data_IF_232437029723
#
_entry.id   IF_232437029723
#
_cell.length_a   1.000
_cell.length_b   1.000
_cell.length_c   1.000
_cell.angle_alpha   90.00
_cell.angle_beta   90.00
_cell.angle_gamma   90.00
#
_symmetry.space_group_name_H-M   'P 1'
#
loop_
_entity.id
_entity.type
_entity.pdbx_description
1 polymer ?
#
# COMPACT_ATOMS: atom_id res chain seq x y z
N UNK A 1 26.24 -9.65 -23.88
CA UNK A 1 26.74 -9.00 -22.90
C UNK A 1 25.66 -8.03 -21.72
N UNK A 2 25.12 -7.14 -22.26
CA UNK A 2 24.37 -5.88 -21.59
C UNK A 2 23.29 -7.19 -21.31
N UNK A 3 22.39 -7.55 -22.30
CA UNK A 3 21.52 -7.97 -22.17
C UNK A 3 21.26 -9.37 -21.25
N UNK A 4 22.41 -10.07 -21.25
CA UNK A 4 22.30 -11.38 -20.37
C UNK A 4 22.44 -10.62 -18.63
N UNK A 5 23.30 -9.69 -19.01
CA UNK A 5 23.60 -8.46 -17.53
C UNK A 5 21.67 -8.29 -17.07
N UNK A 6 21.04 -7.63 -17.79
CA UNK A 6 20.29 -7.47 -17.62
C UNK A 6 19.14 -8.28 -17.04
N UNK A 7 19.34 -9.64 -17.63
CA UNK A 7 18.50 -11.07 -17.69
C UNK A 7 19.01 -11.22 -15.89
N UNK A 8 19.80 -10.93 -15.62
CA UNK A 8 20.62 -12.07 -14.33
C UNK A 8 20.12 -11.00 -13.29
N UNK A 9 19.89 -9.30 -13.78
CA UNK A 9 20.01 -8.51 -12.41
C UNK A 9 18.48 -8.03 -11.90
N UNK A 10 17.35 -8.19 -12.98
CA UNK A 10 16.00 -7.70 -13.14
C UNK A 10 15.55 -8.38 -13.68
N UNK A 11 14.10 -8.30 -12.91
CA UNK A 11 12.84 -9.32 -13.59
C UNK A 11 12.41 -9.14 -14.38
N UNK A 12 11.34 -9.56 -15.62
CA UNK A 12 10.28 -8.83 -16.31
C UNK A 12 9.44 -7.94 -15.98
N UNK A 13 9.24 -6.78 -16.01
CA UNK A 13 8.34 -5.75 -15.62
C UNK A 13 9.17 -5.32 -14.48
N UNK A 14 10.32 -5.52 -14.03
CA UNK A 14 10.94 -4.19 -13.54
C UNK A 14 11.65 -2.91 -13.53
N UNK A 15 11.27 -1.96 -13.32
CA UNK A 15 12.11 -0.45 -14.19
C UNK A 15 13.55 -0.98 -13.69
N UNK A 16 13.96 -0.51 -14.96
CA UNK A 16 15.54 -0.75 -14.94
C UNK A 16 16.10 1.00 -15.14
N UNK A 17 16.89 2.07 -14.30
CA UNK A 17 17.43 3.13 -14.32
C UNK A 17 18.95 3.18 -15.15
N UNK A 18 18.64 3.98 -15.67
CA UNK A 18 20.31 3.81 -16.16
C UNK A 18 21.08 4.21 -15.21
N UNK A 19 21.24 4.64 -14.03
CA UNK A 19 21.70 4.86 -13.34
C UNK A 19 21.97 4.41 -12.50
N UNK A 20 21.55 2.87 -12.00
CA UNK A 20 21.78 1.81 -11.56
C UNK A 20 22.48 0.67 -12.53
N UNK A 21 22.79 0.76 -13.46
CA UNK A 21 24.01 0.10 -14.30
C UNK A 21 25.24 -0.09 -14.25
N UNK A 22 25.61 -0.76 -13.08
CA UNK A 22 27.12 -0.65 -12.82
C UNK A 22 28.10 -1.78 -14.12
N UNK A 23 28.41 -1.08 -15.65
CA UNK A 23 28.85 -1.54 -16.41
C UNK A 23 30.15 -0.80 -16.48
N UNK A 24 31.58 -1.27 -17.01
CA UNK A 24 32.56 -0.76 -17.59
C UNK A 24 32.43 -0.35 -19.19
N UNK A 25 31.51 0.25 -19.00
CA UNK A 25 31.18 1.05 -20.56
C UNK A 25 30.90 2.56 -20.03
N UNK A 26 31.31 3.08 -21.42
CA UNK A 26 31.30 5.12 -21.36
C UNK A 26 29.69 4.53 -21.57
N UNK A 27 29.06 5.77 -20.83
CA UNK A 27 27.50 6.81 -20.90
C UNK A 27 27.12 6.22 -22.28
N UNK A 28 27.83 6.56 -23.30
CA UNK A 28 26.82 7.19 -24.69
C UNK A 28 27.09 5.68 -25.49
N UNK A 29 28.11 4.60 -25.24
CA UNK A 29 27.80 3.47 -25.17
C UNK A 29 26.73 2.53 -24.95
N UNK A 30 26.28 3.33 -23.59
CA UNK A 30 25.45 2.01 -22.34
C UNK A 30 24.09 2.38 -23.50
N UNK A 31 24.16 3.65 -23.92
CA UNK A 31 22.70 4.32 -24.45
C UNK A 31 22.67 4.03 -25.87
N UNK A 32 23.93 3.77 -26.50
CA UNK A 32 23.38 3.50 -27.96
C UNK A 32 23.27 1.73 -27.70
N UNK A 33 23.50 0.77 -26.75
CA UNK A 33 23.31 -0.67 -26.81
C UNK A 33 22.08 -0.62 -26.14
N UNK A 34 21.48 0.26 -25.11
CA UNK A 34 20.20 0.47 -24.84
C UNK A 34 18.94 0.17 -25.96
N UNK A 35 19.52 1.57 -26.93
CA UNK A 35 18.45 1.76 -28.12
C UNK A 35 18.26 0.70 -29.28
N UNK A 36 19.75 -0.44 -29.09
CA UNK A 36 19.76 -1.22 -30.23
C UNK A 36 19.03 -2.70 -29.81
N UNK A 37 19.12 -2.49 -28.21
CA UNK A 37 17.69 -3.83 -27.79
C UNK A 37 16.24 -3.23 -27.79
N UNK A 38 15.94 -1.64 -27.59
CA UNK A 38 14.68 -1.65 -28.39
C UNK A 38 14.18 -1.72 -29.41
N UNK A 39 15.53 -1.19 -30.30
CA UNK A 39 15.13 -1.57 -31.49
C UNK A 39 14.61 -3.17 -32.29
N UNK A 40 15.55 -4.00 -31.24
CA UNK A 40 15.21 -5.55 -31.28
C UNK A 40 14.23 -6.00 -30.79
N UNK A 41 13.23 -5.12 -29.87
CA UNK A 41 12.31 -5.15 -28.72
C UNK A 41 12.36 -6.15 -27.77
N UNK A 42 13.62 -6.16 -27.68
CA UNK A 42 14.26 -7.03 -26.52
C UNK A 42 14.05 -6.37 -24.70
N UNK A 43 13.89 -5.23 -25.00
CA UNK A 43 13.24 -4.08 -24.05
C UNK A 43 12.47 -3.01 -24.12
N UNK A 44 11.68 -2.49 -23.26
CA UNK A 44 10.77 -1.09 -23.58
C UNK A 44 11.48 0.04 -23.15
N UNK A 45 10.98 1.02 -23.59
CA UNK A 45 11.53 2.53 -22.76
C UNK A 45 9.75 2.57 -22.00
N UNK A 46 10.04 2.93 -21.07
CA UNK A 46 8.78 3.22 -20.14
C UNK A 46 8.57 4.90 -20.34
N UNK A 47 9.95 5.31 -19.83
CA UNK A 47 10.09 6.72 -19.94
C UNK A 47 11.51 7.62 -20.75
N UNK A 48 11.87 8.43 -20.42
CA UNK A 48 13.23 9.19 -20.48
C UNK A 48 14.21 8.50 -19.68
N UNK A 49 15.35 7.60 -19.93
CA UNK A 49 16.11 7.14 -18.97
C UNK A 49 15.72 5.67 -18.15
N UNK A 50 14.35 5.27 -18.69
CA UNK A 50 13.62 4.37 -17.70
C UNK A 50 13.36 2.78 -18.95
N UNK A 51 13.51 2.02 -18.46
CA UNK A 51 13.39 1.02 -19.47
C UNK A 51 12.72 -0.48 -18.46
N UNK A 52 12.61 -1.55 -19.03
CA UNK A 52 12.46 -2.61 -18.84
C UNK A 52 12.13 -3.51 -19.56
N UNK A 53 12.55 -4.95 -19.04
CA UNK A 53 12.06 -5.90 -19.82
C UNK A 53 10.57 -6.26 -19.89
N UNK A 54 9.66 -6.50 -21.05
CA UNK A 54 8.45 -7.00 -20.75
C UNK A 54 8.31 -8.22 -20.83
N UNK A 55 7.24 -8.80 -19.74
CA UNK A 55 6.82 -9.69 -19.52
C UNK A 55 5.59 -10.13 -20.64
N UNK A 56 6.35 -11.42 -21.18
CA UNK A 56 5.11 -12.45 -21.83
C UNK A 56 3.93 -12.64 -21.49
N UNK A 57 2.83 -12.28 -22.33
CA UNK A 57 1.40 -12.13 -21.68
C UNK A 57 0.50 -12.50 -23.42
N UNK A 58 -0.83 -12.81 -22.87
CA UNK A 58 -1.55 -12.95 -24.20
C UNK A 58 -1.71 -11.67 -25.19
N UNK A 59 -1.93 -10.80 -24.41
CA UNK A 59 -2.07 -9.43 -25.03
C UNK A 59 -1.21 -9.67 -25.70
N UNK A 60 -1.33 -8.68 -27.07
CA UNK A 60 -0.22 -8.53 -28.62
C UNK A 60 0.70 -7.47 -27.92
N UNK A 61 0.43 -6.47 -26.74
CA UNK A 61 1.24 -6.00 -26.74
C UNK A 61 2.07 -6.05 -24.92
N UNK A 62 2.25 -7.17 -24.51
CA UNK A 62 2.39 -7.58 -23.16
C UNK A 62 1.49 -6.43 -22.00
N UNK A 63 2.29 -7.09 -20.91
CA UNK A 63 2.26 -6.16 -19.82
C UNK A 63 2.79 -4.67 -19.45
N UNK A 64 2.40 -3.69 -20.08
CA UNK A 64 2.84 -2.47 -19.68
C UNK A 64 3.62 -2.15 -18.03
N UNK A 65 4.59 -1.44 -18.19
CA UNK A 65 5.27 -0.96 -16.47
C UNK A 65 4.29 -0.24 -16.32
N UNK A 66 3.92 -0.12 -14.81
CA UNK A 66 2.62 1.03 -14.22
C UNK A 66 3.77 2.16 -13.93
N UNK A 67 3.24 3.35 -13.73
CA UNK A 67 4.15 5.01 -13.10
C UNK A 67 4.41 4.62 -11.83
N UNK A 68 3.66 3.55 -11.00
CA UNK A 68 3.42 3.20 -9.43
C UNK A 68 4.49 2.79 -9.14
N UNK A 69 4.74 1.75 -10.24
CA UNK A 69 5.86 0.68 -9.72
C UNK A 69 7.13 0.97 -10.09
N UNK A 70 7.00 2.04 -10.94
CA UNK A 70 8.31 3.07 -10.97
C UNK A 70 8.37 4.02 -10.11
N UNK A 71 7.19 4.58 -9.57
CA UNK A 71 7.47 5.46 -8.42
C UNK A 71 7.76 4.61 -7.12
N UNK A 72 7.30 3.79 -6.91
CA UNK A 72 8.05 2.72 -5.84
C UNK A 72 9.58 2.52 -5.80
N UNK A 73 9.91 2.14 -6.52
CA UNK A 73 11.12 1.36 -7.23
C UNK A 73 12.70 2.81 -7.06
N UNK A 74 11.92 3.52 -7.61
CA UNK A 74 12.64 4.92 -7.49
C UNK A 74 12.77 5.77 -5.98
N UNK A 75 11.66 5.51 -4.81
CA UNK A 75 12.00 6.66 -4.33
C UNK A 75 11.31 5.43 -2.91
N UNK A 76 10.71 4.18 -2.87
CA UNK A 76 10.62 3.93 -1.74
C UNK A 76 11.46 2.26 -1.15
N UNK A 77 11.52 1.57 -2.92
CA UNK A 77 12.69 0.32 -2.34
C UNK A 77 13.46 0.29 -3.64
N UNK A 78 15.16 0.64 -3.33
CA UNK A 78 16.28 -0.05 -4.87
C UNK A 78 17.18 -0.79 -3.85
N UNK A 79 17.21 -1.63 -4.98
CA UNK A 79 18.48 -2.61 -4.66
C UNK A 79 18.22 -3.86 -3.35
N UNK A 80 17.12 -3.73 -3.42
CA UNK A 80 16.64 -4.50 -1.90
C UNK A 80 16.14 -3.57 -0.64
N UNK A 81 16.70 -2.43 -0.58
CA UNK A 81 16.68 -1.43 0.51
C UNK A 81 15.45 -0.86 0.49
N UNK A 82 15.10 -0.43 1.79
CA UNK A 82 13.59 -0.06 1.91
C UNK A 82 14.26 1.70 1.94
N UNK A 83 14.33 2.59 1.56
CA UNK A 83 14.87 3.95 1.55
C UNK A 83 13.77 5.20 1.45
N UNK A 84 12.64 5.11 1.46
CA UNK A 84 11.18 5.91 1.37
C UNK A 84 9.72 5.07 1.81
N UNK A 85 8.80 5.33 2.15
CA UNK A 85 7.54 4.90 2.40
C UNK A 85 6.51 5.67 2.50
N UNK A 86 5.20 5.02 1.92
CA UNK A 86 3.64 6.13 2.10
C UNK A 86 3.72 6.70 3.13
N UNK A 87 3.22 7.91 2.87
CA UNK A 87 2.67 8.93 3.80
C UNK A 87 1.12 9.71 3.46
N UNK A 88 0.69 10.12 4.67
CA UNK A 88 -0.39 11.17 4.49
C UNK A 88 -1.48 10.17 3.99
N UNK A 89 -2.65 10.48 3.25
CA UNK A 89 -4.07 10.30 3.01
C UNK A 89 -3.87 8.52 2.63
N UNK A 90 -2.74 8.42 1.89
CA UNK A 90 -2.62 6.89 1.57
C UNK A 90 -2.58 6.12 2.54
N UNK A 91 -1.85 6.51 3.57
CA UNK A 91 -1.03 5.70 4.35
C UNK A 91 -2.51 5.13 5.21
N UNK A 92 -2.84 6.66 5.92
CA UNK A 92 -4.56 6.99 6.32
C UNK A 92 -5.35 6.16 6.25
N UNK A 93 -5.44 5.59 4.84
CA UNK A 93 -6.77 5.11 4.01
C UNK A 93 -6.04 2.79 3.87
N UNK A 94 -4.90 2.85 3.99
CA UNK A 94 -4.34 2.18 3.86
C UNK A 94 -4.63 1.27 5.67
N UNK A 95 -4.72 1.89 6.74
CA UNK A 95 -4.52 1.48 8.00
C UNK A 95 -6.12 1.61 8.35
N UNK A 96 -7.13 2.18 7.61
CA UNK A 96 -8.35 2.08 7.98
C UNK A 96 -8.73 3.62 8.77
N UNK A 97 -7.72 4.23 8.98
CA UNK A 97 -8.27 5.80 9.61
C UNK A 97 -8.94 7.08 8.57
N UNK A 98 -9.02 6.69 7.34
CA UNK A 98 -9.88 7.14 6.39
C UNK A 98 -10.43 6.08 5.35
N UNK A 99 -11.43 6.64 5.40
CA UNK A 99 -12.51 6.11 4.04
C UNK A 99 -12.34 6.80 2.92
N UNK A 100 -11.77 7.79 2.51
CA UNK A 100 -11.01 8.73 0.93
C UNK A 100 -10.15 8.00 0.50
N UNK A 101 -10.79 7.56 -0.84
CA UNK A 101 -8.93 7.52 -1.72
C UNK A 101 -7.90 8.41 -2.45
N UNK A 102 -7.18 8.37 -1.83
CA UNK A 102 -6.25 9.46 -2.28
C UNK A 102 -6.13 9.99 -3.55
N UNK A 103 -6.33 10.82 -4.27
CA UNK A 103 -5.84 11.27 -5.47
C UNK A 103 -3.94 11.35 -5.86
N UNK A 104 -3.33 11.74 -4.96
CA UNK A 104 -2.39 12.30 -5.71
C UNK A 104 -1.35 11.23 -3.83
N UNK A 105 -0.42 10.45 -4.51
CA UNK A 105 0.27 9.68 -3.45
C UNK A 105 1.35 11.01 -3.14
N UNK A 106 1.72 10.39 -1.56
CA UNK A 106 2.33 11.14 -0.44
C UNK A 106 3.63 10.15 -0.38
N UNK A 107 4.94 10.69 -0.65
CA UNK A 107 6.05 9.54 -0.35
C UNK A 107 7.39 10.31 0.60
N UNK A 108 7.27 9.58 1.21
CA UNK A 108 9.11 10.59 2.28
C UNK A 108 9.59 9.78 1.81
N UNK A 109 11.05 10.17 1.44
CA UNK A 109 12.38 9.39 0.92
C UNK A 109 13.92 9.92 1.19
N UNK A 110 14.78 8.81 1.75
CA UNK A 110 16.23 9.06 1.18
C UNK A 110 16.42 9.88 -0.35
N UNK A 111 16.58 9.58 -1.27
CA UNK A 111 16.12 10.21 -2.44
C UNK A 111 15.67 11.18 -2.76
N UNK A 112 16.11 12.54 -1.69
CA UNK A 112 15.68 13.65 -2.62
C UNK A 112 16.52 14.70 -1.47
N UNK A 113 16.92 15.45 -1.85
CA UNK A 113 17.79 16.91 -1.21
C UNK A 113 16.44 17.76 -0.80
N UNK A 114 15.36 18.10 -1.52
CA UNK A 114 14.74 19.37 -1.69
C UNK A 114 13.65 18.49 -0.75
N UNK A 115 13.38 19.40 0.53
CA UNK A 115 12.22 19.47 1.73
C UNK A 115 10.62 18.73 0.97
N UNK A 116 10.38 19.72 0.16
CA UNK A 116 8.88 19.11 -0.48
C UNK A 116 8.54 19.41 -1.58
N UNK A 117 9.03 18.43 -3.05
CA UNK A 117 8.36 18.94 -4.24
C UNK A 117 7.27 18.09 -4.71
N UNK A 118 6.12 18.59 -6.00
CA UNK A 118 5.22 17.61 -6.68
C UNK A 118 6.20 17.59 -7.99
N UNK A 119 5.88 15.78 -8.25
CA UNK A 119 5.89 15.24 -9.27
C UNK A 119 5.29 14.72 -10.39
N UNK A 120 5.15 14.86 -11.60
CA UNK A 120 4.27 14.07 -12.48
C UNK A 120 5.15 13.03 -13.48
N UNK A 121 4.46 11.60 -13.29
CA UNK A 121 5.36 10.69 -14.56
C UNK A 121 4.09 9.96 -14.64
N UNK A 122 3.87 10.38 -16.38
CA UNK A 122 3.28 9.49 -16.96
C UNK A 122 1.49 9.97 -16.73
N UNK A 123 1.82 11.59 -16.87
CA UNK A 123 0.10 11.64 -16.16
C UNK A 123 0.02 11.64 -14.56
N UNK A 124 0.40 10.63 -14.03
CA UNK A 124 0.04 10.78 -12.78
C UNK A 124 0.68 11.53 -11.62
N UNK A 125 0.48 12.47 -10.22
CA UNK A 125 0.65 13.23 -9.58
C UNK A 125 1.24 12.07 -8.64
N UNK A 126 2.63 12.79 -7.87
CA UNK A 126 2.88 12.56 -6.73
C UNK A 126 3.70 13.26 -5.59
N UNK A 127 3.47 13.41 -4.53
CA UNK A 127 4.70 14.44 -3.69
C UNK A 127 5.66 13.32 -2.68
N UNK A 128 6.83 14.12 -3.47
CA UNK A 128 7.87 13.77 -2.63
C UNK A 128 8.41 14.19 -1.49
N UNK A 129 8.68 14.00 -0.12
CA UNK A 129 8.92 14.82 0.59
C UNK A 129 10.35 14.13 1.32
N UNK A 130 11.29 15.26 2.23
CA UNK A 130 12.52 14.10 2.27
C UNK A 130 12.13 13.88 3.55
N UNK A 131 12.54 12.88 4.16
CA UNK A 131 12.92 11.88 5.54
C UNK A 131 13.46 12.84 6.83
N UNK A 132 13.42 13.30 7.61
CA UNK A 132 12.97 14.17 8.67
C UNK A 132 14.93 13.12 9.55
N UNK A 133 14.84 11.79 9.30
CA UNK A 133 16.20 10.95 9.36
C UNK A 133 15.98 9.37 8.61
N UNK A 134 17.73 9.39 8.29
CA UNK A 134 17.34 7.85 7.60
C UNK A 134 16.82 7.03 7.34
N UNK A 135 16.16 6.54 6.63
CA UNK A 135 15.24 5.24 6.38
C UNK A 135 15.82 4.54 6.06
N UNK A 136 15.63 3.33 6.92
CA UNK A 136 16.32 1.93 6.60
C UNK A 136 15.24 0.70 6.47
N UNK A 137 15.52 -0.26 6.32
CA UNK A 137 14.04 -1.62 6.64
C UNK A 137 14.10 -1.89 8.11
N UNK A 138 14.66 -1.32 9.22
CA UNK A 138 14.15 -1.47 10.76
C UNK A 138 13.18 -0.16 11.16
N UNK A 139 13.13 0.74 10.35
CA UNK A 139 12.91 1.91 11.23
C UNK A 139 11.54 2.25 10.08
N UNK A 140 11.28 1.87 8.79
CA UNK A 140 10.53 2.65 8.59
C UNK A 140 9.13 2.78 9.11
N UNK A 141 9.05 1.50 9.07
CA UNK A 141 7.42 1.39 9.66
C UNK A 141 6.96 2.38 11.08
N UNK A 142 8.00 2.59 11.84
CA UNK A 142 8.10 3.55 12.64
C UNK A 142 8.00 4.98 12.09
N UNK A 143 8.68 5.66 11.71
CA UNK A 143 8.92 7.03 10.69
C UNK A 143 7.85 7.28 9.89
N UNK A 144 7.12 6.22 9.29
CA UNK A 144 5.79 6.44 8.91
C UNK A 144 4.67 6.30 9.78
N UNK A 145 4.79 5.92 11.20
CA UNK A 145 3.69 6.03 12.25
C UNK A 145 3.74 7.66 12.59
N UNK A 146 5.20 8.07 12.86
CA UNK A 146 5.29 9.24 13.50
C UNK A 146 5.07 10.10 12.46
N UNK A 147 5.10 10.31 11.34
CA UNK A 147 4.75 10.95 10.66
C UNK A 147 3.21 11.38 10.38
N UNK A 148 2.66 10.05 10.25
CA UNK A 148 1.03 10.47 10.34
C UNK A 148 0.36 11.07 11.48
N UNK A 149 0.83 10.86 12.77
CA UNK A 149 0.57 10.92 14.38
C UNK A 149 0.86 12.66 14.64
N UNK A 150 1.81 13.43 13.21
CA UNK A 150 2.46 14.62 13.17
C UNK A 150 1.51 15.49 12.55
N UNK A 151 0.51 14.46 11.76
CA UNK A 151 -0.82 15.66 10.92
C UNK A 151 -2.00 14.72 11.08
N UNK A 152 -2.02 14.08 12.12
CA UNK A 152 -3.53 13.01 11.97
C UNK A 152 -4.52 13.76 12.14
N UNK A 153 -5.23 14.73 12.61
CA UNK A 153 -6.18 16.13 12.74
C UNK A 153 -6.57 16.16 11.05
N UNK A 154 -5.62 15.89 10.12
CA UNK A 154 -5.53 16.22 8.79
C UNK A 154 -6.53 15.03 7.75
N UNK A 155 -5.74 13.81 8.55
CA UNK A 155 -6.00 12.29 7.97
C UNK A 155 -6.88 11.56 8.54
N UNK A 156 -7.92 12.17 9.20
CA UNK A 156 -8.72 11.23 9.92
C UNK A 156 -10.07 11.85 9.66
N UNK A 157 -11.05 11.29 9.47
CA UNK A 157 -12.63 11.59 8.90
C UNK A 157 -13.60 10.78 10.19
N UNK A 158 -12.75 9.78 11.47
CA UNK A 158 -13.61 8.91 11.74
C UNK A 158 -13.14 9.03 14.15
N UNK A 159 -14.00 9.00 14.42
CA UNK A 159 -13.75 9.23 15.81
C UNK A 159 -12.93 8.58 16.61
N UNK A 160 -11.95 9.65 17.65
CA UNK A 160 -10.89 9.12 18.29
C UNK A 160 -10.89 7.55 18.78
N UNK A 161 -11.42 7.21 18.98
CA UNK A 161 -12.02 5.94 19.43
C UNK A 161 -11.24 4.48 18.40
N UNK A 162 -12.28 4.91 17.45
CA UNK A 162 -11.48 4.15 15.91
C UNK A 162 -10.05 4.35 15.65
N UNK A 163 -9.40 5.73 15.56
CA UNK A 163 -8.64 6.19 15.31
C UNK A 163 -7.25 5.28 15.98
N UNK A 164 -7.15 5.35 17.47
CA UNK A 164 -6.32 4.66 18.37
C UNK A 164 -6.36 3.38 18.37
N UNK A 165 -8.13 2.73 17.90
CA UNK A 165 -7.73 1.16 17.62
C UNK A 165 -6.75 0.43 16.87
N UNK A 166 -6.64 1.82 15.17
CA UNK A 166 -6.25 1.54 14.26
C UNK A 166 -4.73 1.71 14.57
N UNK A 167 -4.24 2.31 15.06
CA UNK A 167 -2.95 3.01 15.41
C UNK A 167 -2.34 1.78 16.67
N UNK A 168 -3.37 1.44 17.96
CA UNK A 168 -2.80 -0.02 18.10
C UNK A 168 -2.84 -1.16 17.48
N UNK A 169 -3.57 -1.26 16.52
CA UNK A 169 -3.08 -2.57 15.67
C UNK A 169 -2.34 -2.11 14.82
N UNK A 170 -1.78 -1.24 14.44
CA UNK A 170 -0.32 -0.96 13.52
C UNK A 170 0.69 -1.09 14.25
N UNK A 171 0.34 -0.83 15.58
CA UNK A 171 1.66 -0.99 16.43
C UNK A 171 2.17 -2.50 17.00
N UNK A 172 0.73 -3.31 16.81
CA UNK A 172 0.92 -4.74 17.25
C UNK A 172 1.58 -5.39 15.79
N UNK A 173 1.08 -4.94 14.73
CA UNK A 173 1.28 -5.92 13.40
C UNK A 173 2.75 -5.63 13.08
N UNK A 174 3.59 -4.45 13.57
CA UNK A 174 4.91 -4.20 13.15
C UNK A 174 5.95 -4.71 13.88
N UNK A 175 5.57 -5.03 15.68
CA UNK A 175 6.40 -5.12 16.83
C UNK A 175 6.80 -3.85 17.69
N UNK A 176 6.40 -2.84 17.06
CA UNK A 176 6.75 -1.89 17.32
C UNK A 176 6.97 -1.66 19.22
N UNK A 177 8.11 -1.25 19.67
CA UNK A 177 7.99 -1.27 21.01
C UNK A 177 8.57 -0.18 21.36
N UNK A 178 8.17 0.57 22.65
CA UNK A 178 8.43 1.97 23.36
C UNK A 178 9.95 2.32 23.31
N UNK A 179 10.96 1.37 23.58
CA UNK A 179 12.13 1.30 23.06
C UNK A 179 12.36 2.04 21.82
N UNK A 180 11.89 1.74 20.68
CA UNK A 180 12.37 1.97 19.45
C UNK A 180 11.63 3.13 18.59
N UNK A 181 10.46 3.46 19.36
CA UNK A 181 10.04 4.78 19.17
C UNK A 181 10.50 5.89 20.00
N UNK A 182 10.92 6.11 21.45
CA UNK A 182 11.94 6.94 21.60
C UNK A 182 13.13 7.08 21.44
N UNK A 183 13.41 6.02 20.46
CA UNK A 183 14.66 6.62 19.28
C UNK A 183 14.52 8.04 18.33
N UNK A 184 13.67 7.76 17.70
CA UNK A 184 12.78 8.73 16.68
C UNK A 184 12.26 9.94 17.77
N UNK A 185 11.35 9.21 18.33
CA UNK A 185 10.15 10.73 19.03
C UNK A 185 11.21 11.89 18.72
N UNK A 186 11.82 12.47 19.57
CA UNK A 186 12.88 13.72 19.63
C UNK A 186 13.28 14.54 18.51
N UNK A 187 12.87 13.89 17.13
CA UNK A 187 13.13 14.54 15.94
C UNK A 187 11.89 14.92 15.25
N UNK A 188 10.66 14.73 16.37
CA UNK A 188 9.22 15.26 15.91
C UNK A 188 8.72 16.04 16.96
N UNK A 189 7.69 17.22 16.56
CA UNK A 189 6.76 17.94 17.60
C UNK A 189 6.48 17.50 19.01
N UNK A 190 6.45 17.98 20.18
CA UNK A 190 5.82 17.60 21.41
C UNK A 190 4.52 16.60 21.24
N UNK A 191 3.47 17.60 20.15
CA UNK A 191 2.24 16.96 19.62
C UNK A 191 2.40 15.82 19.30
N UNK A 192 3.11 15.28 18.89
CA UNK A 192 3.48 13.84 18.43
C UNK A 192 3.36 12.94 19.21
N UNK A 193 4.50 12.75 20.34
CA UNK A 193 4.70 12.42 21.73
C UNK A 193 3.18 12.10 22.08
N UNK A 194 2.32 13.84 22.60
CA UNK A 194 1.55 13.47 23.06
C UNK A 194 -0.05 12.46 22.65
N UNK A 195 -0.18 12.83 21.11
CA UNK A 195 -0.97 12.10 20.69
C UNK A 195 -0.71 10.24 21.01
N UNK A 196 0.56 10.14 21.09
CA UNK A 196 1.25 8.82 21.04
C UNK A 196 0.70 7.97 22.70
N UNK A 197 0.69 8.94 23.52
CA UNK A 197 0.67 8.96 25.11
C UNK A 197 -0.68 8.35 25.17
N UNK A 198 -1.72 9.40 24.35
CA UNK A 198 -3.10 9.19 24.70
C UNK A 198 -3.84 7.99 24.18
N UNK A 199 -2.81 7.72 22.62
CA UNK A 199 -3.05 6.43 22.09
C UNK A 199 -2.89 4.57 22.89
N UNK A 200 -1.87 4.95 23.91
CA UNK A 200 -1.21 4.25 24.72
C UNK A 200 -2.27 3.71 25.86
N UNK A 201 -2.52 5.14 26.84
CA UNK A 201 -3.39 5.01 28.01
C UNK A 201 -5.00 5.03 27.62
N UNK A 202 -5.46 5.42 26.41
CA UNK A 202 -6.86 5.10 26.37
C UNK A 202 -6.94 3.85 25.85
N UNK A 203 -7.35 2.64 27.28
CA UNK A 203 -7.37 1.53 27.20
C UNK A 203 -8.78 1.64 26.37
N UNK A 204 -9.39 0.68 24.95
CA UNK A 204 -10.53 0.90 24.50
C UNK A 204 -11.41 0.49 25.96
N UNK A 205 -12.08 1.53 26.37
CA UNK A 205 -13.34 0.48 27.03
C UNK A 205 -13.94 -0.62 26.03
N UNK A 206 -14.30 -1.57 25.84
CA UNK A 206 -15.25 -2.27 25.43
C UNK A 206 -16.63 -1.30 25.32
N UNK A 207 -16.57 -1.10 24.19
CA UNK A 207 -18.12 -0.46 23.89
C UNK A 207 -18.71 -2.02 23.48
N UNK A 208 -19.40 -2.74 24.41
CA UNK A 208 -20.32 -3.86 23.24
C UNK A 208 -20.87 -2.28 22.71
N UNK A 209 -20.77 -2.62 21.54
CA UNK A 209 -21.48 -2.15 20.07
C UNK A 209 -22.32 -3.38 20.25
N UNK A 210 -24.41 -2.51 20.80
CA UNK A 210 -25.06 -2.70 20.08
C UNK A 210 -24.95 -2.03 18.47
N UNK A 211 -24.33 -3.07 18.33
CA UNK A 211 -24.54 -2.93 15.97
C UNK A 211 -26.14 -2.30 16.72
N UNK A 212 -25.98 -1.23 16.27
CA UNK A 212 -27.69 -0.60 15.90
C UNK A 212 -28.70 -1.35 15.43
N UNK A 213 -29.53 -1.77 15.77
CA UNK A 213 -30.41 -2.63 15.81
C UNK A 213 -31.00 -2.32 14.37
N UNK A 214 -30.42 -2.50 13.42
CA UNK A 214 -31.21 -2.41 12.07
C UNK A 214 -32.87 -3.42 12.51
N UNK A 215 -33.82 -2.69 12.74
CA UNK A 215 -34.61 -3.39 13.11
C UNK A 215 -35.03 -4.22 11.85
N UNK A 216 -34.32 -5.38 11.96
CA UNK A 216 -34.95 -6.39 10.72
C UNK A 216 -36.47 -6.72 10.50
N UNK A 217 -37.24 -6.29 11.44
CA UNK A 217 -38.83 -6.34 10.76
C UNK A 217 -38.82 -5.00 9.61
N UNK A 218 -38.43 -4.18 9.30
CA UNK A 218 -38.38 -3.14 8.13
C UNK A 218 -37.72 -3.90 6.88
N UNK A 219 -36.98 -5.35 6.63
CA UNK A 219 -36.63 -5.79 5.47
C UNK A 219 -37.51 -6.64 5.29
N UNK A 220 -38.34 -6.81 4.09
CA UNK A 220 -39.24 -7.55 3.48
C UNK A 220 -38.77 -8.93 3.52
N UNK A 221 -37.49 -9.35 3.09
CA UNK A 221 -36.47 -9.79 3.16
C UNK A 221 -36.75 -11.26 4.32
N UNK A 222 -36.66 -10.55 5.69
CA UNK A 222 -36.36 -11.03 7.27
C UNK A 222 -37.94 -10.87 7.49
N UNK A 223 -39.31 -11.00 6.63
CA UNK A 223 -40.21 -10.85 7.54
C UNK A 223 -40.56 -11.76 8.12
N UNK A 224 -41.41 -12.04 8.93
CA UNK A 224 -42.16 -13.43 9.86
C UNK A 224 -42.43 -14.54 9.35
N UNK A 225 -42.82 -14.57 8.14
CA UNK A 225 -43.49 -15.27 7.11
C UNK A 225 -41.99 -16.04 6.80
N UNK A 226 -41.31 -15.29 6.19
CA UNK A 226 -39.91 -15.95 5.49
C UNK A 226 -39.38 -16.87 6.66
N UNK A 227 -38.89 -15.94 7.69
CA UNK A 227 -38.61 -16.53 8.53
C UNK A 227 -39.11 -17.95 8.93
N UNK A 228 -40.33 -18.38 9.05
CA UNK A 228 -41.50 -19.15 9.66
C UNK A 228 -41.52 -19.97 8.78
N UNK A 229 -40.77 -20.02 7.50
CA UNK A 229 -40.72 -20.90 6.15
C UNK A 229 -39.57 -21.28 6.24
N UNK A 230 -37.92 -20.67 6.16
CA UNK A 230 -36.97 -21.20 6.78
C UNK A 230 -36.80 -22.06 7.89
N UNK A 231 -37.58 -21.76 9.04
CA UNK A 231 -37.77 -22.83 10.17
C UNK A 231 -38.19 -24.18 9.48
N UNK A 232 -38.92 -24.03 9.43
CA UNK A 232 -39.83 -25.56 8.89
C UNK A 232 -38.94 -26.24 7.86
N UNK A 233 -38.02 -25.48 6.93
CA UNK A 233 -37.86 -26.09 5.81
C UNK A 233 -36.21 -26.32 6.66
N UNK A 234 -35.44 -25.79 7.86
CA UNK A 234 -34.20 -26.77 8.43
C UNK A 234 -35.10 -27.82 9.18
N UNK A 235 -36.24 -27.54 9.79
CA UNK A 235 -36.90 -29.00 10.69
C UNK A 235 -37.17 -30.21 10.37
N UNK A 236 -37.71 -29.75 8.59
CA UNK A 236 -37.90 -30.89 7.48
C UNK A 236 -36.44 -31.43 6.87
N UNK A 237 -35.58 -30.80 6.58
CA UNK A 237 -34.49 -31.36 6.51
C UNK A 237 -33.65 -32.47 8.37
N UNK A 238 -33.51 -31.88 9.00
CA UNK A 238 -32.99 -32.28 10.63
C UNK A 238 -33.70 -33.75 10.51
N UNK A 239 -35.02 -33.55 10.22
CA UNK A 239 -36.12 -34.77 10.85
C UNK A 239 -35.66 -35.91 9.22
N UNK A 240 -35.51 -35.57 8.50
CA UNK A 240 -35.21 -36.62 7.34
C UNK A 240 -36.01 -36.36 6.39
N UNK A 241 -37.45 -35.85 6.19
CA UNK A 241 -38.44 -35.57 5.50
C UNK A 241 -37.84 -34.87 3.92
N UNK A 242 -36.88 -33.98 4.01
CA UNK A 242 -36.57 -33.03 3.16
C UNK A 242 -34.92 -33.41 3.36
N UNK A 243 -34.44 -33.89 1.95
CA UNK A 243 -33.00 -34.80 1.54
C UNK A 243 -32.13 -33.26 0.60
N UNK A 244 -31.57 -32.32 1.02
CA UNK A 244 -30.75 -31.20 0.33
C UNK A 244 -30.28 -31.96 -0.76
N UNK A 245 -30.53 -31.71 -2.38
CA UNK A 245 -29.33 -31.91 -3.18
C UNK A 245 -28.83 -30.76 -4.08
N UNK A 246 -27.28 -31.45 -4.17
CA UNK A 246 -26.90 -30.63 -4.97
C UNK A 246 -27.02 -29.90 -6.16
N UNK A 247 -27.15 -28.99 -6.59
CA UNK A 247 -27.16 -28.76 -7.81
C UNK A 247 -26.05 -28.74 -8.73
N UNK A 248 -25.89 -29.00 -9.79
CA UNK A 248 -24.69 -28.41 -10.90
C UNK A 248 -25.03 -26.93 -10.66
N UNK A 249 -24.03 -26.36 -11.29
CA UNK A 249 -23.50 -24.80 -11.03
C UNK A 249 -23.82 -24.56 -12.73
N UNK A 250 -24.70 -23.83 -13.10
CA UNK A 250 -25.04 -23.52 -14.26
C UNK A 250 -23.71 -22.80 -14.57
N UNK A 251 -23.17 -23.40 -15.40
CA UNK A 251 -21.73 -22.96 -16.01
C UNK A 251 -22.36 -21.64 -17.00
N UNK A 252 -22.16 -20.26 -16.94
CA UNK A 252 -22.22 -19.46 -18.21
C UNK A 252 -20.99 -18.94 -18.68
#
# INVERSE_FOLDING_TARGET
MLYDYLLTHYKPNEPIFIEDITLPISHTHLLQRLKSLCDTGKIKIFSKGIYYIPKKSILKNGITLSPTTVINHKYIMRSGKIIGYHTGHALANQIGLSTQVPCVTEIVTNNTATECRKETLCGQEFIIRKARCPITNNNYYILQLLDLLNDLDKFTDKPHNEVYDAIRKYLKAYHITKEKITQYIGTYPSKTAEILLNCLSNQPKVINEECTSFDSSMDPFYSEENMSHLKRLIDDVKSGKAKLTEHELIED
#
